data_IF_056924304139
#
_entry.id   IF_056924304139
#
_cell.length_a   1.000
_cell.length_b   1.000
_cell.length_c   1.000
_cell.angle_alpha   90.00
_cell.angle_beta   90.00
_cell.angle_gamma   90.00
#
_symmetry.space_group_name_H-M   'P 1'
#
loop_
_entity.id
_entity.type
_entity.pdbx_description
1 polymer ?
#
# COMPACT_ATOMS: atom_id res chain seq x y z
N UNK A 1 18.23 5.62 -5.31
CA UNK A 1 16.83 5.61 -5.96
C UNK A 1 15.40 5.23 -5.30
N UNK A 2 14.64 5.50 -4.94
CA UNK A 2 13.35 4.77 -4.49
C UNK A 2 12.96 3.50 -5.59
N UNK A 3 12.72 2.73 -4.76
CA UNK A 3 11.65 1.33 -5.76
C UNK A 3 10.33 1.31 -5.81
N UNK A 4 9.93 2.44 -5.59
CA UNK A 4 8.36 2.67 -6.11
C UNK A 4 8.36 3.57 -7.55
N UNK A 5 9.61 4.19 -7.78
CA UNK A 5 9.75 4.48 -8.81
C UNK A 5 9.95 3.35 -10.63
N UNK A 6 10.68 2.30 -10.04
CA UNK A 6 11.26 1.21 -11.24
C UNK A 6 10.04 -0.26 -11.22
N UNK A 7 10.15 -0.62 -9.71
CA UNK A 7 9.26 -1.58 -9.10
C UNK A 7 7.96 -1.70 -10.61
N UNK A 8 7.71 -2.83 -10.89
CA UNK A 8 7.23 -3.26 -11.98
C UNK A 8 5.29 -2.97 -11.05
N UNK A 9 4.80 -2.21 -11.81
CA UNK A 9 3.17 -2.36 -10.90
C UNK A 9 2.38 -1.01 -12.21
N UNK A 10 1.00 -1.41 -12.03
CA UNK A 10 0.45 -0.45 -12.89
C UNK A 10 0.37 1.12 -12.53
N UNK A 11 0.46 2.21 -13.44
CA UNK A 11 0.57 3.16 -13.16
C UNK A 11 -0.11 3.98 -12.14
N UNK A 12 -1.54 3.25 -11.99
CA UNK A 12 -2.05 3.45 -10.72
C UNK A 12 -2.03 3.25 -9.47
N UNK A 13 -1.52 2.33 -9.63
CA UNK A 13 -0.70 1.75 -8.31
C UNK A 13 0.42 2.75 -7.53
N UNK A 14 1.34 2.69 -8.61
CA UNK A 14 1.95 3.95 -8.46
C UNK A 14 2.03 5.14 -7.90
N UNK A 15 0.88 5.55 -8.56
CA UNK A 15 0.23 6.96 -8.40
C UNK A 15 0.30 7.02 -6.79
N UNK A 16 -0.69 5.90 -6.56
CA UNK A 16 -1.19 5.63 -5.09
C UNK A 16 0.03 5.32 -4.00
N UNK A 17 0.66 5.09 -4.27
CA UNK A 17 2.34 4.56 -3.17
C UNK A 17 2.86 5.77 -3.45
N UNK A 18 3.36 6.78 -4.72
CA UNK A 18 4.04 7.58 -4.64
C UNK A 18 2.93 8.92 -2.95
N UNK A 19 1.99 8.98 -3.70
CA UNK A 19 0.90 10.19 -2.82
C UNK A 19 1.01 9.53 -1.49
N UNK A 20 1.03 8.30 -1.23
CA UNK A 20 1.58 7.81 0.12
C UNK A 20 2.94 8.31 0.95
N UNK A 21 3.50 7.97 -0.16
CA UNK A 21 5.23 8.17 0.66
C UNK A 21 5.67 9.67 0.67
N UNK A 22 4.72 10.79 -0.27
CA UNK A 22 5.10 12.17 0.55
C UNK A 22 4.15 12.63 1.08
N UNK A 23 3.17 11.66 1.97
CA UNK A 23 2.40 12.13 3.03
C UNK A 23 0.87 12.55 2.45
N UNK A 24 1.01 12.66 0.97
CA UNK A 24 -0.57 13.22 0.47
C UNK A 24 -1.39 12.13 0.47
N UNK A 25 -2.69 13.03 1.17
CA UNK A 25 -4.16 11.70 1.04
C UNK A 25 -4.42 12.48 -0.02
N UNK A 26 -5.44 11.33 -0.54
CA UNK A 26 -6.00 11.31 -2.16
C UNK A 26 -6.69 13.12 -1.87
N UNK A 27 -6.83 14.19 -2.61
CA UNK A 27 -7.04 15.09 -2.65
C UNK A 27 -6.44 16.46 -2.11
N UNK A 28 -5.41 16.24 -1.22
CA UNK A 28 -4.84 17.41 -0.65
C UNK A 28 -5.27 17.90 0.66
N UNK A 29 -6.18 17.50 0.91
CA UNK A 29 -6.79 18.47 2.36
C UNK A 29 -7.92 17.16 2.65
N UNK A 30 -7.57 16.97 4.22
CA UNK A 30 -8.18 15.72 4.94
C UNK A 30 -10.27 16.61 5.07
N UNK A 31 -10.40 15.50 4.69
CA UNK A 31 -11.90 15.36 4.75
C UNK A 31 -12.79 14.89 5.64
N UNK A 32 -14.06 14.83 6.16
CA UNK A 32 -14.80 13.89 6.69
C UNK A 32 -14.49 12.08 6.62
N UNK A 33 -14.22 11.63 7.29
CA UNK A 33 -14.48 9.96 6.62
C UNK A 33 -16.16 9.94 7.04
N UNK A 34 -16.07 8.62 5.13
CA UNK A 34 -17.72 8.69 5.07
C UNK A 34 -17.90 7.23 6.22
N UNK A 35 -17.16 7.04 6.98
CA UNK A 35 -17.68 6.21 8.06
C UNK A 35 -17.54 6.72 9.36
N UNK A 36 -16.67 7.43 9.86
CA UNK A 36 -16.56 8.45 11.29
C UNK A 36 -16.83 9.82 10.51
N UNK A 37 -18.19 10.71 10.57
CA UNK A 37 -18.46 11.48 10.22
C UNK A 37 -18.13 12.78 10.77
N UNK A 38 -17.54 12.53 12.02
CA UNK A 38 -16.56 13.52 13.12
C UNK A 38 -14.96 13.47 12.99
N UNK A 39 -14.79 12.56 12.52
CA UNK A 39 -12.76 12.15 12.21
C UNK A 39 -12.65 13.06 10.71
N UNK A 40 -11.65 13.35 10.74
CA UNK A 40 -11.04 13.85 9.79
C UNK A 40 -9.87 12.59 9.08
N UNK A 41 -10.35 12.28 7.40
CA UNK A 41 -9.72 11.37 7.25
C UNK A 41 -7.78 11.66 7.08
N UNK A 42 -7.45 11.47 8.33
CA UNK A 42 -6.06 11.53 8.48
C UNK A 42 -4.87 10.42 8.07
N UNK A 43 -3.58 10.39 7.97
CA UNK A 43 -2.75 8.54 7.67
C UNK A 43 -3.35 8.13 9.01
N UNK A 44 -3.59 8.74 10.27
CA UNK A 44 -3.52 7.82 11.59
C UNK A 44 -4.70 7.62 11.51
N UNK A 45 -5.85 8.13 11.34
CA UNK A 45 -7.32 7.64 11.38
C UNK A 45 -8.05 6.53 10.06
N UNK A 46 -6.55 6.42 8.63
CA UNK A 46 -7.28 6.09 7.93
C UNK A 46 -6.43 4.60 8.61
N UNK A 47 -4.99 4.59 9.23
CA UNK A 47 -4.44 3.04 9.62
C UNK A 47 -5.97 2.32 10.92
N UNK A 48 -5.98 3.09 11.51
CA UNK A 48 -7.37 2.79 12.64
C UNK A 48 -8.65 2.14 11.68
N UNK A 49 -9.26 3.06 11.08
CA UNK A 49 -10.40 3.11 10.06
C UNK A 49 -10.54 1.78 9.15
N UNK A 50 -8.99 1.13 8.38
CA UNK A 50 -9.04 0.56 7.35
C UNK A 50 -8.79 -0.87 7.91
N UNK A 51 -8.39 -1.07 9.23
CA UNK A 51 -7.43 -1.70 10.68
C UNK A 51 -6.77 -2.56 9.69
N UNK A 52 -5.61 -1.13 8.92
CA UNK A 52 -4.45 -1.68 8.17
C UNK A 52 -3.32 -2.85 9.01
N UNK A 53 -3.67 -2.71 10.76
CA UNK A 53 -2.37 -3.56 11.48
C UNK A 53 -2.87 -5.22 10.71
N UNK A 54 -4.06 -5.58 11.88
CA UNK A 54 -4.75 -6.60 11.20
C UNK A 54 -4.44 -7.11 9.97
N UNK A 55 -4.71 -6.06 9.24
CA UNK A 55 -4.53 -7.02 7.70
C UNK A 55 -3.51 -7.22 6.97
N UNK A 56 -2.33 -6.71 7.59
CA UNK A 56 -0.87 -6.78 6.95
C UNK A 56 -0.47 -7.72 8.02
N UNK A 57 -1.03 -8.23 9.31
CA UNK A 57 -0.10 -9.03 10.16
C UNK A 57 1.19 -8.28 10.82
N UNK A 58 0.93 -7.28 11.55
CA UNK A 58 1.52 -6.27 12.26
C UNK A 58 1.36 -5.97 13.20
N UNK A 59 2.06 -5.54 14.18
CA UNK A 59 2.11 -4.92 15.56
C UNK A 59 1.76 -3.17 15.51
N UNK A 60 0.72 -3.24 16.55
CA UNK A 60 0.25 -1.81 16.56
C UNK A 60 1.23 -0.82 17.20
N UNK A 61 2.38 -1.28 17.47
CA UNK A 61 3.57 -0.49 17.74
C UNK A 61 4.00 0.55 16.83
N UNK A 62 3.58 -0.16 15.11
CA UNK A 62 4.30 0.79 14.10
C UNK A 62 3.02 1.81 13.87
N UNK A 63 3.37 2.62 14.11
CA UNK A 63 2.65 4.02 14.06
C UNK A 63 2.43 4.27 12.54
N UNK A 64 3.56 3.95 11.48
CA UNK A 64 3.64 4.54 10.11
C UNK A 64 3.66 3.14 8.97
N UNK A 65 2.79 2.12 9.81
CA UNK A 65 3.01 0.60 9.13
C UNK A 65 2.74 0.75 7.79
N UNK A 66 2.16 1.37 6.73
CA UNK A 66 2.55 1.25 5.36
C UNK A 66 3.96 2.15 4.81
N UNK A 67 4.45 3.09 5.81
CA UNK A 67 5.66 3.54 5.49
C UNK A 67 6.61 2.55 5.08
N UNK A 68 6.70 2.12 6.84
CA UNK A 68 7.43 0.92 7.43
C UNK A 68 7.99 -0.24 6.15
N UNK A 69 6.24 -0.84 6.10
CA UNK A 69 6.42 -1.94 4.89
C UNK A 69 7.25 -1.08 3.30
N UNK A 70 6.49 -0.09 2.91
CA UNK A 70 7.36 0.40 1.87
C UNK A 70 8.66 0.82 1.48
N UNK A 71 9.59 0.90 3.17
CA UNK A 71 10.75 0.94 2.98
C UNK A 71 11.40 -0.43 3.27
N UNK A 72 10.92 -1.86 3.19
CA UNK A 72 11.70 -2.97 2.44
C UNK A 72 11.59 -3.35 1.51
N UNK A 73 11.11 -2.78 0.63
CA UNK A 73 10.92 -2.57 -1.04
C UNK A 73 12.34 -2.95 -1.20
N UNK A 74 12.16 -3.91 -2.16
CA UNK A 74 13.57 -4.05 -2.97
C UNK A 74 14.38 -3.06 -3.30
N UNK A 75 15.83 -2.55 -3.12
CA UNK A 75 16.15 -1.50 -3.80
C UNK A 75 17.37 -1.82 -4.57
N UNK A 76 17.76 -3.14 -4.53
CA UNK A 76 18.27 -3.44 -5.86
C UNK A 76 17.66 -4.52 -7.36
N UNK A 77 18.01 -4.17 -8.44
CA UNK A 77 17.91 -4.80 -9.30
C UNK A 77 18.18 -6.35 -9.27
N UNK A 78 19.40 -6.30 -8.64
CA UNK A 78 20.44 -7.44 -9.06
C UNK A 78 19.59 -8.68 -8.53
N UNK A 79 20.17 -9.83 -9.03
CA UNK A 79 19.18 -11.01 -9.14
C UNK A 79 19.58 -12.25 -7.74
N UNK A 80 17.98 -12.28 -7.53
CA UNK A 80 17.74 -13.67 -6.80
C UNK A 80 19.07 -14.36 -6.16
N UNK A 81 19.12 -14.53 -4.30
CA UNK A 81 19.74 -15.29 -3.28
C UNK A 81 18.43 -15.54 -2.38
N UNK A 82 19.12 -16.89 -2.12
CA UNK A 82 17.64 -17.69 -1.42
C UNK A 82 16.90 -16.73 -0.20
N UNK A 83 17.71 -15.28 0.03
CA UNK A 83 17.02 -14.89 1.17
C UNK A 83 16.19 -13.99 0.94
N UNK A 84 15.56 -13.82 -0.85
CA UNK A 84 14.75 -13.49 -1.14
C UNK A 84 13.16 -14.70 -1.22
N UNK A 85 13.40 -15.76 -1.31
CA UNK A 85 12.43 -16.88 -0.78
C UNK A 85 11.57 -16.42 0.35
N UNK A 86 12.20 -15.98 1.53
CA UNK A 86 11.38 -15.83 2.76
C UNK A 86 10.72 -14.24 2.38
N UNK A 87 11.44 -13.46 1.78
CA UNK A 87 11.12 -11.60 1.28
C UNK A 87 9.58 -12.93 0.33
N UNK A 88 9.95 -13.10 -0.78
CA UNK A 88 9.08 -13.87 -1.36
C UNK A 88 7.73 -13.96 -0.56
N UNK A 89 7.73 -14.45 0.09
CA UNK A 89 6.37 -15.57 0.80
C UNK A 89 5.89 -14.49 1.73
N UNK A 90 6.14 -12.82 2.08
CA UNK A 90 5.90 -12.21 3.15
C UNK A 90 5.00 -10.93 2.12
N UNK A 91 5.46 -10.79 0.79
CA UNK A 91 5.14 -10.27 0.02
C UNK A 91 3.93 -10.31 -1.00
N UNK A 92 4.06 -11.64 -0.58
CA UNK A 92 3.12 -12.50 -1.46
C UNK A 92 1.51 -12.26 -0.85
N UNK A 93 1.56 -12.02 0.57
CA UNK A 93 0.62 -12.01 1.60
C UNK A 93 0.54 -10.20 1.56
N UNK A 94 1.34 -9.26 1.74
CA UNK A 94 1.11 -8.28 2.46
C UNK A 94 1.10 -7.59 0.91
N UNK A 95 1.56 -7.33 -0.27
CA UNK A 95 1.51 -6.90 -1.46
C UNK A 95 0.47 -6.46 -1.90
N UNK A 96 -0.43 -7.37 -2.05
CA UNK A 96 -1.99 -7.28 -2.61
C UNK A 96 -3.06 -6.39 -1.79
N UNK A 97 -2.61 -6.61 -0.45
CA UNK A 97 -3.27 -5.89 0.87
C UNK A 97 -2.77 -4.36 0.80
N UNK A 98 -1.73 -4.31 0.98
CA UNK A 98 -1.21 -2.85 1.06
C UNK A 98 -1.83 -1.93 -0.89
N UNK A 99 -2.00 -3.10 -1.88
CA UNK A 99 -2.74 -2.25 -2.60
C UNK A 99 -4.32 -1.89 -2.58
N UNK A 100 -4.99 -3.01 -2.01
CA UNK A 100 -6.26 -3.07 -1.58
C UNK A 100 -6.59 -1.86 -0.45
N UNK A 101 -5.55 -1.74 0.61
CA UNK A 101 -5.51 -0.13 1.31
C UNK A 101 -5.97 0.82 0.50
N UNK A 102 -4.77 1.31 -0.30
CA UNK A 102 -4.46 2.01 -0.91
C UNK A 102 -5.50 2.63 -2.18
N UNK A 103 -6.38 1.41 -2.38
CA UNK A 103 -7.75 2.05 -3.49
C UNK A 103 -8.79 1.89 -2.44
N UNK A 104 -8.71 1.67 -1.30
CA UNK A 104 -9.66 2.05 -0.35
C UNK A 104 -9.88 3.08 0.67
N UNK A 105 -8.80 3.30 0.53
CA UNK A 105 -8.13 4.72 0.85
C UNK A 105 -8.69 5.95 -0.17
N UNK A 106 -8.32 5.81 -1.94
CA UNK A 106 -9.16 6.36 -2.50
C UNK A 106 -10.98 6.64 -2.80
N UNK A 107 -11.08 5.49 -2.38
CA UNK A 107 -12.82 5.33 -2.19
C UNK A 107 -13.21 6.18 -0.80
N UNK A 108 -12.52 6.04 0.10
CA UNK A 108 -12.75 7.06 1.27
C UNK A 108 -13.11 8.32 1.26
N UNK A 109 -11.78 9.14 0.51
CA UNK A 109 -11.65 10.29 0.03
C UNK A 109 -12.82 10.78 -0.97
N UNK A 110 -13.13 9.67 -2.14
CA UNK A 110 -13.50 10.49 -3.16
C UNK A 110 -15.42 10.05 -3.02
N UNK A 111 -16.00 9.40 -2.37
CA UNK A 111 -17.11 8.75 -2.28
C UNK A 111 -17.86 8.56 -3.97
N UNK A 112 -16.67 8.09 -4.77
CA UNK A 112 -16.88 7.52 -5.59
C UNK A 112 -17.27 6.09 -5.89
N UNK A 113 -18.12 5.20 -6.37
CA UNK A 113 -17.77 4.32 -5.93
C UNK A 113 -16.55 3.17 -6.51
N UNK A 114 -15.88 2.40 -6.18
CA UNK A 114 -14.52 1.32 -6.36
C UNK A 114 -15.15 1.00 -7.86
N UNK A 115 -14.20 1.33 -8.76
CA UNK A 115 -14.11 0.55 -10.68
C UNK A 115 -14.11 -0.53 -10.18
N UNK A 116 -14.45 -1.64 -10.62
CA UNK A 116 -14.48 -2.64 -10.28
C UNK A 116 -12.53 -3.68 -10.27
N UNK A 117 -12.61 -4.03 -8.67
CA UNK A 117 -10.99 -4.12 -8.50
C UNK A 117 -10.51 -4.96 -9.33
N UNK A 118 -9.23 -4.40 -9.99
CA UNK A 118 -8.72 -4.85 -11.09
C UNK A 118 -7.41 -5.99 -10.11
N UNK A 119 -6.91 -6.75 -10.67
CA UNK A 119 -5.99 -7.70 -10.08
C UNK A 119 -4.70 -7.57 -9.55
N UNK A 120 -5.16 -6.79 -8.30
CA UNK A 120 -4.29 -5.76 -7.75
C UNK A 120 -2.85 -6.19 -7.48
N UNK A 121 -1.89 -5.29 -7.18
CA UNK A 121 -0.69 -6.28 -7.15
C UNK A 121 0.37 -6.96 -7.81
N UNK A 122 -0.36 -7.80 -9.32
CA UNK A 122 -0.11 -9.13 -9.40
C UNK A 122 1.06 -8.64 -10.29
N UNK A 123 1.42 -7.76 -11.49
CA UNK A 123 3.08 -6.96 -11.89
C UNK A 123 3.79 -7.27 -10.82
N UNK A 124 3.39 -7.36 -9.54
CA UNK A 124 5.17 -6.41 -9.24
C UNK A 124 5.06 -8.36 -8.42
N UNK A 125 4.32 -8.82 -8.11
CA UNK A 125 4.67 -10.52 -7.43
C UNK A 125 4.54 -11.22 -8.49
N UNK A 126 4.36 -11.38 -9.66
CA UNK A 126 5.14 -11.54 -10.79
C UNK A 126 6.48 -11.94 -11.29
N UNK A 127 7.25 -10.35 -11.05
CA UNK A 127 8.38 -10.07 -10.76
C UNK A 127 8.69 -10.57 -9.49
N UNK A 128 8.57 -10.98 -8.18
CA UNK A 128 9.03 -11.66 -7.55
C UNK A 128 9.24 -13.16 -7.05
N UNK A 129 8.16 -13.57 -8.41
CA UNK A 129 8.30 -15.14 -8.66
C UNK A 129 9.66 -15.66 -8.95
N UNK A 130 9.98 -16.63 -8.76
CA UNK A 130 11.78 -16.92 -9.10
C UNK A 130 10.94 -17.93 -10.11
N UNK A 131 11.79 -17.93 -11.53
CA UNK A 131 11.46 -18.31 -13.00
C UNK A 131 12.00 -19.47 -12.47
#
# INVERSE_FOLDING_TARGET
>A
MDPILWLPMSYIERSRLIRWRMGWLPGGHPKPCIYHPHDLLTRSHAITCLHMHHRLLMPSTISDLLSYLLNLLPTSRKKHTIQRRLKYSAWFIRWPIICQILHELDYLHHDKTAPEIPPLGTKLLHWFSPN
#
